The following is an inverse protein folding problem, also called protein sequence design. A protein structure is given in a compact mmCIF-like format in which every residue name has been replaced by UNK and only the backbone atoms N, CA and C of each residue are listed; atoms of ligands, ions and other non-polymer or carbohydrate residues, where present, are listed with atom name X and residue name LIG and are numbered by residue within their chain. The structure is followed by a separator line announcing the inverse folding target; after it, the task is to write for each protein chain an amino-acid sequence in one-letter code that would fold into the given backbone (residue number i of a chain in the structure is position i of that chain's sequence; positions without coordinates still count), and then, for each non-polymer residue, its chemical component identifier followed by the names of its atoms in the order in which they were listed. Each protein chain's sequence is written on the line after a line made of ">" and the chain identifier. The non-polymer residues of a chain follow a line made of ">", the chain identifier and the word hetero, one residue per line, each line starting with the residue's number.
data_IF_457494634441
#
_entry.id   IF_457494634441
#
_cell.length_a   1.000
_cell.length_b   1.000
_cell.length_c   1.000
_cell.angle_alpha   90.00
_cell.angle_beta   90.00
_cell.angle_gamma   90.00
#
_symmetry.space_group_name_H-M   'P 1'
#
loop_
_entity.id
_entity.type
_entity.pdbx_description
1 polymer ?
#
# COMPACT_ATOMS: atom_id res chain seq x y z
N UNK A 1 14.09 -8.35 -0.03
CA UNK A 1 13.67 -7.98 -1.36
C UNK A 1 13.89 -6.65 -1.41
N UNK A 2 13.96 -6.31 -2.99
CA UNK A 2 14.49 -4.80 -3.19
C UNK A 2 13.42 -4.67 -4.13
N UNK A 3 12.57 -3.22 -3.87
CA UNK A 3 12.08 -2.22 -4.97
C UNK A 3 12.45 -1.25 -5.78
N UNK A 4 12.79 -1.83 -6.72
CA UNK A 4 12.71 0.00 -7.75
C UNK A 4 11.48 0.48 -8.39
N UNK A 5 11.52 2.03 -8.35
CA UNK A 5 10.71 2.78 -9.24
C UNK A 5 10.67 3.43 -10.00
N UNK A 6 10.20 3.83 -11.09
CA UNK A 6 10.36 4.47 -12.19
C UNK A 6 9.28 5.68 -12.85
N UNK A 7 9.46 7.11 -12.42
CA UNK A 7 7.89 7.42 -12.81
C UNK A 7 8.21 8.80 -14.10
N UNK A 8 7.22 8.55 -15.16
CA UNK A 8 7.31 8.99 -16.43
C UNK A 8 6.36 9.09 -17.45
N UNK A 9 6.67 8.63 -18.89
CA UNK A 9 5.69 8.27 -19.43
C UNK A 9 5.15 7.09 -19.45
N UNK A 10 3.98 6.78 -20.35
CA UNK A 10 3.62 5.40 -20.14
C UNK A 10 4.23 4.70 -21.33
N UNK A 11 5.38 4.63 -22.02
CA UNK A 11 6.08 3.98 -22.51
C UNK A 11 7.01 3.34 -21.20
N UNK A 12 7.12 2.00 -21.20
CA UNK A 12 8.14 1.34 -20.23
C UNK A 12 9.45 2.16 -20.34
N UNK A 13 9.97 2.09 -18.42
CA UNK A 13 11.43 3.14 -18.41
C UNK A 13 12.41 1.95 -19.52
N UNK A 14 13.65 3.35 -20.13
CA UNK A 14 14.43 2.08 -21.12
C UNK A 14 15.84 2.57 -20.07
N UNK A 15 16.58 2.01 -19.87
CA UNK A 15 16.49 0.55 -20.28
C UNK A 15 15.97 -0.27 -19.32
N UNK A 16 15.15 -1.54 -19.62
CA UNK A 16 14.22 -2.42 -18.93
C UNK A 16 15.23 -3.21 -17.87
N UNK A 17 14.49 -3.37 -17.24
CA UNK A 17 15.71 -4.44 -16.31
C UNK A 17 15.82 -5.49 -16.52
N UNK A 18 17.46 -5.55 -16.79
CA UNK A 18 18.13 -6.13 -17.29
C UNK A 18 17.79 -8.20 -16.91
N UNK A 19 17.91 -9.24 -17.54
CA UNK A 19 18.20 -10.60 -17.08
C UNK A 19 19.69 -10.35 -15.79
N UNK A 20 20.00 -9.86 -15.52
CA UNK A 20 21.48 -9.69 -14.90
C UNK A 20 20.53 -8.90 -13.27
N UNK A 21 19.41 -8.46 -13.53
CA UNK A 21 18.65 -7.97 -12.11
C UNK A 21 19.17 -6.20 -11.94
N UNK A 22 20.16 -5.80 -12.71
CA UNK A 22 20.34 -4.90 -12.43
C UNK A 22 19.52 -3.70 -13.23
N UNK A 23 19.15 -2.86 -12.32
CA UNK A 23 18.32 -1.54 -12.48
C UNK A 23 19.25 -0.28 -12.54
N UNK A 24 19.12 0.40 -13.97
CA UNK A 24 19.68 1.60 -14.24
C UNK A 24 19.30 3.01 -13.86
N UNK A 25 19.25 4.21 -13.99
CA UNK A 25 18.79 5.18 -13.94
C UNK A 25 17.73 4.69 -15.34
N UNK A 26 16.44 5.31 -15.32
CA UNK A 26 15.76 6.25 -14.43
C UNK A 26 15.54 5.58 -13.67
N UNK A 27 15.49 3.82 -13.58
CA UNK A 27 14.38 3.11 -11.78
C UNK A 27 15.25 3.42 -10.67
N UNK A 28 14.55 3.89 -9.76
CA UNK A 28 15.06 4.43 -8.32
C UNK A 28 15.02 2.89 -7.17
N UNK A 29 16.42 2.71 -6.76
CA UNK A 29 16.07 2.09 -5.31
C UNK A 29 15.16 2.98 -4.29
N UNK A 30 14.30 2.05 -3.41
CA UNK A 30 13.39 2.64 -2.13
C UNK A 30 13.74 2.23 -1.63
N UNK A 31 14.98 1.00 -1.26
CA UNK A 31 15.95 0.71 -0.38
C UNK A 31 15.54 -0.87 -0.01
N UNK A 32 16.38 -1.77 0.80
CA UNK A 32 16.28 -2.91 0.80
C UNK A 32 15.10 -3.62 1.67
N UNK A 33 14.29 -4.16 2.07
CA UNK A 33 13.38 -4.86 2.98
C UNK A 33 12.17 -3.73 3.92
N UNK A 34 12.07 -2.50 2.39
CA UNK A 34 11.29 -1.92 2.76
C UNK A 34 9.29 -2.00 2.09
N UNK A 35 8.86 -2.01 3.43
CA UNK A 35 7.22 -2.50 3.33
C UNK A 35 6.45 -1.45 3.07
N UNK A 36 7.00 -0.27 3.44
CA UNK A 36 6.28 0.97 2.61
C UNK A 36 7.04 1.84 2.68
N UNK A 37 6.22 3.34 1.69
CA UNK A 37 7.62 4.53 1.51
C UNK A 37 6.59 5.04 0.78
N UNK A 38 6.71 6.27 0.63
CA UNK A 38 6.43 7.56 -0.14
C UNK A 38 7.65 7.74 -1.47
N UNK A 39 6.22 7.66 -2.36
CA UNK A 39 6.49 7.94 -4.00
C UNK A 39 6.54 9.45 -4.30
N UNK A 40 7.79 10.60 -4.27
CA UNK A 40 7.50 11.67 -4.45
C UNK A 40 7.97 11.56 -6.14
N UNK A 41 6.64 11.99 -7.00
CA UNK A 41 6.36 12.77 -8.04
C UNK A 41 7.59 13.87 -8.36
N UNK A 42 8.65 13.93 -8.88
CA UNK A 42 9.29 14.48 -9.43
C UNK A 42 8.79 16.47 -10.13
N UNK A 43 8.59 16.93 -9.47
CA UNK A 43 7.59 18.43 -10.56
C UNK A 43 8.45 19.08 -11.96
N UNK A 44 9.35 17.83 -12.32
CA UNK A 44 9.89 18.18 -13.71
C UNK A 44 9.27 17.73 -14.81
N UNK A 45 7.76 17.44 -14.50
CA UNK A 45 6.87 17.22 -15.65
C UNK A 45 5.65 16.28 -15.46
N UNK A 46 4.56 16.49 -16.31
CA UNK A 46 3.53 15.35 -16.45
C UNK A 46 4.08 14.19 -16.50
N UNK A 47 3.73 13.31 -14.52
CA UNK A 47 3.95 12.06 -14.88
C UNK A 47 2.79 11.21 -14.63
N UNK A 48 2.81 10.36 -16.41
CA UNK A 48 1.40 9.42 -16.57
C UNK A 48 1.93 7.79 -15.91
N UNK A 49 2.66 7.53 -15.78
CA UNK A 49 2.83 6.45 -15.26
C UNK A 49 3.80 6.04 -14.18
N UNK A 50 3.49 5.41 -12.85
CA UNK A 50 4.29 4.71 -12.06
C UNK A 50 4.60 3.23 -12.68
N UNK A 51 6.10 2.72 -12.84
CA UNK A 51 6.74 1.85 -12.68
C UNK A 51 7.19 1.00 -12.08
N UNK A 52 6.33 0.23 -11.58
CA UNK A 52 7.61 -0.84 -10.03
C UNK A 52 8.24 -1.94 -11.02
N UNK A 53 9.51 -2.31 -10.40
CA UNK A 53 10.03 -3.25 -10.57
C UNK A 53 10.86 -3.92 -9.10
N UNK A 54 10.52 -5.41 -9.05
CA UNK A 54 10.72 -6.37 -7.38
C UNK A 54 11.98 -6.91 -8.13
N UNK A 55 13.22 -7.04 -7.44
CA UNK A 55 13.94 -8.15 -7.43
C UNK A 55 14.07 -9.01 -5.77
N UNK A 56 13.72 -10.40 -6.57
CA UNK A 56 13.39 -10.95 -5.10
C UNK A 56 15.09 -11.42 -5.23
N UNK A 57 15.71 -12.04 -4.23
CA UNK A 57 17.31 -12.45 -3.72
C UNK A 57 16.60 -13.66 -3.51
N UNK A 58 17.03 -14.81 -3.64
CA UNK A 58 16.35 -16.60 -3.34
C UNK A 58 18.07 -16.48 -1.89
N UNK A 59 17.70 -16.95 -0.89
CA UNK A 59 19.01 -17.62 0.00
C UNK A 59 18.39 -19.01 -0.10
N UNK A 60 18.10 -19.45 -1.10
CA UNK A 60 17.95 -21.18 -0.84
C UNK A 60 17.52 -21.28 0.37
N UNK A 61 16.73 -20.77 1.33
CA UNK A 61 15.89 -21.86 2.51
C UNK A 61 14.14 -20.91 2.24
N UNK A 62 14.13 -20.29 1.25
CA UNK A 62 12.81 -19.69 0.60
C UNK A 62 12.84 -19.50 -0.14
N UNK A 63 11.30 -19.59 -0.96
CA UNK A 63 11.31 -19.01 -1.83
C UNK A 63 10.44 -17.41 -1.45
N UNK A 64 10.99 -16.42 -1.90
CA UNK A 64 9.96 -15.61 -1.61
C UNK A 64 9.12 -15.14 -2.28
N UNK A 65 8.12 -14.34 -1.85
CA UNK A 65 6.82 -14.49 -2.24
C UNK A 65 5.86 -13.19 -1.85
N UNK A 66 5.78 -12.40 -3.14
CA UNK A 66 4.59 -11.15 -3.08
C UNK A 66 3.60 -11.13 -2.98
N UNK A 67 3.15 -11.40 -2.07
CA UNK A 67 1.42 -11.72 -1.56
C UNK A 67 0.52 -9.95 -2.12
N UNK A 68 1.05 -8.98 -2.22
CA UNK A 68 -0.04 -7.65 -2.09
C UNK A 68 0.69 -6.63 -2.53
N UNK A 69 1.04 -6.10 -3.25
CA UNK A 69 1.06 -4.83 -3.69
C UNK A 69 -0.02 -3.83 -3.28
N UNK A 70 0.37 -2.39 -2.88
CA UNK A 70 -0.51 -1.34 -2.76
C UNK A 70 -0.38 -0.19 -3.13
N UNK A 71 -0.63 0.59 -4.02
CA UNK A 71 -0.30 1.65 -4.30
C UNK A 71 -1.81 2.77 -4.21
N UNK A 72 -1.78 4.06 -3.25
CA UNK A 72 -2.60 4.81 -3.20
C UNK A 72 -1.99 6.17 -3.39
N UNK A 73 -3.40 6.97 -4.58
CA UNK A 73 -2.52 7.97 -5.52
C UNK A 73 -4.21 8.99 -4.82
N UNK A 74 -3.76 10.42 -5.09
CA UNK A 74 -4.80 11.06 -5.32
C UNK A 74 -5.54 11.02 -3.41
N UNK A 75 -4.52 11.05 -2.22
CA UNK A 75 -5.29 10.97 -1.31
C UNK A 75 -5.29 11.75 -0.27
N UNK A 76 -6.72 12.41 -0.03
CA UNK A 76 -6.56 13.18 1.13
C UNK A 76 -5.84 12.79 2.61
N UNK A 77 -4.53 13.65 2.64
CA UNK A 77 -3.70 13.32 3.46
C UNK A 77 -3.92 14.51 4.91
N UNK A 78 -3.65 13.98 6.42
CA UNK A 78 -3.82 14.23 7.40
C UNK A 78 -3.23 16.05 7.45
N UNK A 79 -2.68 16.11 6.35
CA UNK A 79 -1.76 17.39 6.53
C UNK A 79 -2.81 18.94 6.75
N UNK A 80 -3.83 18.66 6.29
CA UNK A 80 -4.83 20.31 6.08
C UNK A 80 -5.78 19.87 7.51
N UNK A 81 -5.97 18.89 8.27
CA UNK A 81 -6.55 18.61 9.39
C UNK A 81 -5.21 19.13 10.58
N UNK A 82 -4.45 19.48 10.16
CA UNK A 82 -3.11 19.77 10.96
C UNK A 82 -3.08 21.87 11.31
N UNK A 83 -2.97 22.00 12.62
CA UNK A 83 -2.77 23.57 12.65
C UNK A 83 -1.47 24.40 11.78
N UNK A 84 -2.64 25.70 11.30
CA UNK A 84 -1.62 26.35 10.40
C UNK A 84 0.26 26.59 10.29
N UNK A 85 0.36 26.41 11.59
CA UNK A 85 2.01 25.92 11.94
C UNK A 85 2.88 25.04 11.98
N UNK A 86 2.00 24.02 11.30
CA UNK A 86 2.93 22.24 11.19
C UNK A 86 2.53 22.68 9.62
N UNK A 87 1.70 23.15 8.86
CA UNK A 87 1.67 23.47 7.63
C UNK A 87 2.36 24.47 6.61
N UNK A 88 2.95 25.77 7.39
CA UNK A 88 4.14 26.54 7.05
C UNK A 88 5.11 25.39 6.49
N UNK A 89 5.74 25.55 4.82
CA UNK A 89 6.21 24.85 4.70
C UNK A 89 7.65 25.95 4.95
N UNK A 90 9.08 25.77 5.35
CA UNK A 90 9.75 26.61 5.36
C UNK A 90 10.40 26.85 3.75
N UNK A 91 11.08 27.88 3.62
CA UNK A 91 11.98 27.31 2.31
C UNK A 91 13.06 26.76 2.38
N UNK A 92 13.68 25.65 1.24
CA UNK A 92 14.69 25.17 1.17
C UNK A 92 15.63 25.73 1.61
N UNK A 93 16.81 25.84 2.66
CA UNK A 93 17.78 26.10 2.81
C UNK A 93 18.62 25.62 1.59
N UNK A 94 18.48 25.24 0.88
CA UNK A 94 19.63 24.78 -0.55
C UNK A 94 18.20 25.14 -1.47
N UNK A 95 19.17 26.40 -2.35
CA UNK A 95 18.48 27.10 -3.43
C UNK A 95 18.02 25.59 -4.60
N UNK A 96 18.94 24.56 -4.77
CA UNK A 96 18.86 24.06 -6.04
C UNK A 96 18.16 22.83 -5.62
N UNK A 97 17.80 22.78 -4.34
CA UNK A 97 16.41 21.80 -3.65
C UNK A 97 14.97 21.84 -3.78
N UNK A 98 14.19 21.01 -4.56
CA UNK A 98 12.94 21.16 -3.96
C UNK A 98 12.33 21.49 -3.01
N UNK A 99 11.29 21.77 -1.72
CA UNK A 99 11.02 21.98 -0.65
C UNK A 99 10.72 20.97 0.34
N UNK A 100 11.34 20.76 1.25
CA UNK A 100 11.72 19.46 2.21
C UNK A 100 9.81 19.39 2.21
N UNK A 101 9.70 18.08 1.50
CA UNK A 101 8.40 17.41 1.72
C UNK A 101 8.18 16.31 3.52
N UNK A 102 9.18 16.24 4.30
CA UNK A 102 9.43 15.87 4.88
C UNK A 102 8.08 15.23 5.91
N UNK A 103 7.26 16.76 6.80
CA UNK A 103 5.87 15.99 7.17
C UNK A 103 5.24 15.46 6.30
N UNK A 104 4.99 15.73 5.32
CA UNK A 104 3.59 15.10 3.92
C UNK A 104 4.34 13.83 3.85
N UNK A 105 5.87 13.17 3.81
CA UNK A 105 6.07 11.96 3.66
C UNK A 105 6.09 11.33 5.14
N UNK A 106 6.11 12.13 6.34
CA UNK A 106 5.88 11.60 7.24
C UNK A 106 4.27 11.16 7.41
N UNK A 107 3.57 11.67 7.82
CA UNK A 107 2.13 11.04 7.74
C UNK A 107 1.62 10.68 6.83
N UNK A 108 2.04 10.53 5.71
CA UNK A 108 1.82 9.45 4.67
C UNK A 108 1.78 7.70 4.81
N UNK A 109 3.11 7.35 5.84
CA UNK A 109 3.43 6.18 6.17
C UNK A 109 2.73 5.87 7.80
N UNK A 110 2.08 6.68 8.33
CA UNK A 110 0.55 6.46 9.25
C UNK A 110 -0.45 6.53 8.69
N UNK A 111 -0.67 7.16 7.55
CA UNK A 111 -2.18 7.26 6.81
C UNK A 111 -2.26 6.33 6.33
N UNK A 112 -1.11 5.32 5.73
CA UNK A 112 -1.10 3.91 5.14
C UNK A 112 -1.65 3.06 6.37
N UNK A 113 -0.88 3.09 7.36
CA UNK A 113 -1.43 2.15 8.67
C UNK A 113 -2.48 2.22 8.83
N UNK A 114 -3.23 3.73 9.26
CA UNK A 114 -4.52 3.82 9.75
C UNK A 114 -5.49 2.72 8.54
N UNK A 115 -5.34 3.55 7.20
CA UNK A 115 -5.61 2.94 6.66
C UNK A 115 -6.09 0.98 6.74
N UNK A 116 -4.92 0.51 6.54
CA UNK A 116 -5.31 -1.05 6.89
C UNK A 116 -6.26 -1.32 7.98
N UNK A 117 -5.79 -0.98 9.28
CA UNK A 117 -6.86 -1.14 10.14
C UNK A 117 -7.99 -0.51 10.11
N UNK A 118 -8.54 0.93 9.39
CA UNK A 118 -10.04 0.34 8.58
C UNK A 118 -10.57 -0.14 7.31
N UNK A 119 -9.52 -0.11 7.08
CA UNK A 119 -10.33 -1.33 5.63
C UNK A 119 -10.71 -2.71 6.22
N UNK A 120 -9.54 -2.96 7.33
CA UNK A 120 -10.19 -4.58 8.29
C UNK A 120 -11.34 -4.22 8.85
N UNK A 121 -11.56 -3.18 9.77
CA UNK A 121 -12.42 -3.27 10.51
C UNK A 121 -14.16 -2.93 9.65
N UNK A 122 -13.55 -1.96 8.27
CA UNK A 122 -15.09 -1.74 7.62
C UNK A 122 -15.26 -2.95 6.74
N UNK A 123 -14.86 -4.40 7.15
CA UNK A 123 -14.87 -5.51 6.34
C UNK A 123 -15.91 -6.25 7.46
N UNK A 124 -15.45 -5.76 9.18
CA UNK A 124 -16.12 -6.50 9.92
C UNK A 124 -17.55 -6.71 9.83
N UNK A 125 -18.59 -6.04 9.33
CA UNK A 125 -19.88 -6.02 9.64
C UNK A 125 -20.52 -7.14 8.81
N UNK A 126 -19.47 -7.51 7.68
CA UNK A 126 -20.05 -8.18 6.65
C UNK A 126 -19.89 -9.70 6.72
N UNK A 127 -18.88 -9.94 8.43
CA UNK A 127 -19.08 -11.04 8.90
C UNK A 127 -20.37 -11.20 10.14
N UNK A 128 -20.80 -10.30 10.20
CA UNK A 128 -22.16 -10.55 11.10
C UNK A 128 -23.45 -10.69 10.19
N UNK A 129 -23.36 -10.46 8.92
CA UNK A 129 -24.41 -11.09 7.85
C UNK A 129 -24.08 -12.21 7.85
N UNK A 130 -24.93 -13.19 8.08
CA UNK A 130 -25.44 -14.72 7.46
C UNK A 130 -25.04 -15.31 6.40
N UNK A 131 -25.72 -14.13 5.78
CA UNK A 131 -25.75 -14.24 4.06
C UNK A 131 -24.10 -13.90 3.17
N UNK A 132 -23.47 -12.95 3.80
CA UNK A 132 -22.38 -12.54 3.56
C UNK A 132 -21.01 -13.20 4.27
N UNK A 133 -21.29 -13.56 5.25
CA UNK A 133 -20.41 -14.21 6.24
C UNK A 133 -19.38 -15.80 5.06
N UNK A 134 -18.11 -15.86 5.28
CA UNK A 134 -17.65 -17.28 4.71
C UNK A 134 -18.39 -18.49 5.91
N UNK A 135 -18.41 -19.55 4.97
CA UNK A 135 -18.98 -20.67 5.63
C UNK A 135 -18.31 -21.02 7.02
N UNK A 136 -16.74 -20.97 6.98
CA UNK A 136 -15.96 -21.27 8.14
C UNK A 136 -16.41 -20.21 9.26
N UNK A 137 -17.10 -19.03 9.02
CA UNK A 137 -17.67 -18.44 10.37
C UNK A 137 -18.92 -18.51 10.65
N UNK A 138 -19.84 -19.54 10.18
CA UNK A 138 -21.15 -19.33 10.47
C UNK A 138 -21.08 -20.37 11.60
N UNK A 139 -20.54 -21.17 12.24
CA UNK A 139 -20.52 -21.85 13.54
C UNK A 139 -20.54 -21.02 14.45
N UNK A 140 -19.20 -20.09 14.13
CA UNK A 140 -18.89 -18.61 15.71
C UNK A 140 -20.54 -17.59 15.71
N UNK A 141 -20.59 -17.44 14.28
CA UNK A 141 -21.73 -16.49 14.40
C UNK A 141 -22.81 -16.93 14.80
N UNK A 142 -23.74 -18.11 14.88
CA UNK A 142 -24.35 -18.85 15.47
C UNK A 142 -24.03 -19.00 17.05
N UNK A 143 -23.22 -19.43 17.60
CA UNK A 143 -22.67 -19.60 19.00
C UNK A 143 -22.65 -17.74 19.56
N UNK A 144 -22.27 -16.34 18.94
CA UNK A 144 -22.19 -15.39 19.43
C UNK A 144 -23.23 -14.92 19.44
N UNK A 145 -24.47 -15.18 18.55
CA UNK A 145 -26.05 -14.62 18.29
C UNK A 145 -26.64 -15.58 18.89
N UNK A 146 -26.69 -16.78 19.88
CA UNK A 146 -26.79 -17.98 20.44
C UNK A 146 -28.01 -18.39 19.83
N UNK A 147 -27.93 -18.34 18.21
CA UNK A 147 -28.76 -18.67 17.93
C UNK A 147 -28.03 -20.93 17.67
N UNK A 148 -29.08 -21.88 17.97
CA UNK A 148 -28.75 -23.46 17.33
C UNK A 148 -28.27 -23.56 16.25
N UNK A 149 -27.59 -23.57 15.54
CA UNK A 149 -27.54 -24.51 13.95
C UNK A 149 -27.64 -25.98 14.34
N UNK A 150 -29.10 -26.63 13.74
CA UNK A 150 -29.22 -27.43 14.15
C UNK A 150 -28.42 -29.00 12.41
N UNK A 151 -27.75 -29.60 12.71
CA UNK A 151 -26.59 -30.01 12.24
C UNK A 151 -27.33 -31.34 10.69
N UNK A 152 -29.18 -30.47 10.20
CA UNK A 152 -29.65 -31.42 9.34
C UNK A 152 -30.57 -30.28 8.44
N UNK A 153 -30.01 -28.91 8.65
CA UNK A 153 -30.70 -28.09 7.62
C UNK A 153 -30.04 -27.85 6.45
N UNK A 154 -30.59 -28.05 5.03
CA UNK A 154 -29.75 -28.28 3.90
C UNK A 154 -29.54 -26.78 3.47
N UNK A 155 -28.86 -26.28 2.62
CA UNK A 155 -27.80 -25.03 2.38
C UNK A 155 -29.15 -24.13 1.88
N UNK A 156 -30.41 -24.75 1.11
CA UNK A 156 -31.36 -23.91 0.42
C UNK A 156 -31.91 -23.44 1.81
N UNK A 157 -31.90 -23.67 2.77
CA UNK A 157 -32.77 -23.13 4.07
C UNK A 157 -32.07 -22.41 4.94
N UNK A 158 -30.64 -22.34 4.76
CA UNK A 158 -29.28 -21.81 6.01
C UNK A 158 -29.36 -20.45 5.75
#
# INVERSE_FOLDING_TARGET
>A
MTFHIATGALAAPVPPPTADGLFAAPWRAVGADVTDFFIDLDDTGPQRALWIGARFANDLHGTPVLRQARVDFDQASYLPDLPAIYRERPPSLYPDRPRDNFLLRYLSLFESFFREIEATTGELPALLDPAGAPDEALDWLAGFLAVPLSQTQDEATR
#
